data_IF_995619810107
#
_entry.id   IF_995619810107
#
_cell.length_a   1.000
_cell.length_b   1.000
_cell.length_c   1.000
_cell.angle_alpha   90.00
_cell.angle_beta   90.00
_cell.angle_gamma   90.00
#
_symmetry.space_group_name_H-M   'P 1'
#
loop_
_entity.id
_entity.type
_entity.pdbx_description
1 polymer ?
#
# COMPACT_ATOMS: atom_id res chain seq x y z
N UNK A 1 -21.05 -12.07 10.70
CA UNK A 1 -20.43 -10.92 9.80
C UNK A 1 -19.74 -9.46 10.28
N UNK A 2 -18.31 -9.13 9.91
CA UNK A 2 -18.49 -8.10 10.63
C UNK A 2 -18.39 -7.19 10.47
N UNK A 3 -19.04 -5.92 11.42
CA UNK A 3 -19.52 -5.14 11.37
C UNK A 3 -18.34 -3.86 10.62
N UNK A 4 -18.87 -3.15 9.41
CA UNK A 4 -18.08 -2.23 9.26
C UNK A 4 -18.14 -0.71 9.99
N UNK A 5 -16.98 -0.15 9.79
CA UNK A 5 -16.99 1.05 10.27
C UNK A 5 -17.54 1.95 9.38
N UNK A 6 -18.23 3.25 9.69
CA UNK A 6 -18.56 4.50 8.45
C UNK A 6 -18.00 5.80 8.85
N UNK A 7 -17.35 5.61 10.22
CA UNK A 7 -16.44 7.25 10.85
C UNK A 7 -15.53 7.46 9.57
N UNK A 8 -15.25 9.07 8.90
CA UNK A 8 -14.56 9.29 8.07
C UNK A 8 -12.89 9.17 8.43
N UNK A 9 -12.20 8.80 7.37
CA UNK A 9 -10.77 8.71 7.83
C UNK A 9 -10.43 9.93 7.73
N UNK A 10 -9.85 10.68 9.03
CA UNK A 10 -9.04 12.16 9.49
C UNK A 10 -7.74 11.95 8.92
N UNK A 11 -7.02 13.05 8.85
CA UNK A 11 -5.59 12.67 8.94
C UNK A 11 -4.96 12.65 9.65
N UNK A 12 -5.32 12.55 10.99
CA UNK A 12 -4.93 11.79 12.22
C UNK A 12 -4.83 10.29 12.25
N UNK A 13 -5.83 9.72 11.28
CA UNK A 13 -6.27 8.21 11.57
C UNK A 13 -4.75 7.99 10.00
N UNK A 14 -4.95 8.51 8.88
CA UNK A 14 -3.60 8.60 8.18
C UNK A 14 -2.51 8.49 8.42
N UNK A 15 -2.13 9.47 9.87
CA UNK A 15 -1.02 9.77 10.71
C UNK A 15 -0.44 8.00 11.39
N UNK A 16 -1.74 7.80 11.70
CA UNK A 16 -1.73 6.20 12.54
C UNK A 16 -1.29 5.11 11.86
N UNK A 17 -1.88 5.14 10.38
CA UNK A 17 -2.19 4.24 9.88
C UNK A 17 -0.36 4.28 9.24
N UNK A 18 0.27 5.13 8.53
CA UNK A 18 1.63 5.27 8.08
C UNK A 18 2.62 5.03 9.38
N UNK A 19 2.37 5.19 10.78
CA UNK A 19 3.26 4.83 11.66
C UNK A 19 2.98 3.42 11.81
N UNK A 20 1.86 2.89 12.01
CA UNK A 20 1.69 1.05 11.79
C UNK A 20 2.74 0.70 10.47
N UNK A 21 2.82 1.39 9.27
CA UNK A 21 3.08 1.27 8.09
C UNK A 21 4.68 1.12 8.19
N UNK A 22 4.84 2.09 8.41
CA UNK A 22 6.74 1.90 8.76
C UNK A 22 7.31 1.67 9.53
N UNK A 23 6.51 1.27 11.04
CA UNK A 23 6.68 -0.39 12.00
C UNK A 23 6.91 -1.54 11.30
N UNK A 24 5.92 -1.45 10.47
CA UNK A 24 6.05 -2.75 9.91
C UNK A 24 7.10 -3.23 8.59
N UNK A 25 7.36 -2.07 8.63
CA UNK A 25 8.87 -2.15 7.07
C UNK A 25 9.79 -2.79 8.54
N UNK A 26 10.38 -2.20 9.12
CA UNK A 26 10.63 -2.32 10.23
C UNK A 26 11.37 -3.66 10.64
N UNK A 27 9.74 -4.10 10.76
CA UNK A 27 9.97 -5.45 11.63
C UNK A 27 9.67 -6.45 10.62
N UNK A 28 9.42 -6.42 9.27
CA UNK A 28 9.48 -7.29 7.88
C UNK A 28 11.03 -7.58 7.65
N UNK A 29 12.00 -6.29 7.85
CA UNK A 29 13.26 -6.62 7.60
C UNK A 29 13.72 -7.39 8.95
N UNK A 30 13.27 -7.06 10.04
CA UNK A 30 14.04 -7.96 11.30
C UNK A 30 13.80 -9.32 11.18
N UNK A 31 12.33 -9.46 10.72
CA UNK A 31 12.02 -11.37 10.90
C UNK A 31 13.07 -11.71 8.99
N UNK A 32 13.60 -10.45 7.98
CA UNK A 32 13.78 -10.94 6.83
C UNK A 32 15.37 -10.46 6.49
N UNK A 33 16.76 -10.61 7.98
CA UNK A 33 17.64 -9.76 7.32
C UNK A 33 18.05 -10.33 6.25
N UNK A 34 18.32 -11.19 5.56
CA UNK A 34 18.63 -11.55 3.99
C UNK A 34 18.17 -10.73 3.09
N UNK A 35 16.99 -9.90 3.64
CA UNK A 35 16.58 -8.82 1.89
C UNK A 35 16.83 -7.92 2.97
N UNK A 36 17.44 -7.61 3.81
CA UNK A 36 17.61 -5.88 4.55
C UNK A 36 18.53 -5.24 3.21
N UNK A 37 19.24 -6.31 3.45
CA UNK A 37 20.78 -5.24 2.73
C UNK A 37 20.74 -5.09 1.23
N UNK A 38 19.38 -5.57 0.61
CA UNK A 38 18.81 -5.66 -0.89
C UNK A 38 17.74 -4.55 -0.88
N UNK A 39 17.02 -4.89 0.41
CA UNK A 39 15.38 -3.58 0.37
C UNK A 39 14.87 -2.78 0.80
N UNK A 40 16.08 -2.78 1.98
CA UNK A 40 15.26 -1.65 2.99
C UNK A 40 15.39 -0.45 2.42
N UNK A 41 16.25 0.27 2.58
CA UNK A 41 16.30 1.52 1.49
C UNK A 41 16.24 1.49 -0.05
N UNK A 42 15.00 0.76 -0.33
CA UNK A 42 14.66 0.83 -1.90
C UNK A 42 13.05 0.47 -1.48
N UNK A 43 12.52 1.18 -0.81
CA UNK A 43 10.97 1.64 -0.45
C UNK A 43 11.04 2.83 -2.14
N UNK A 44 10.00 2.92 -2.11
CA UNK A 44 9.73 3.20 -3.24
C UNK A 44 8.50 4.24 -2.56
N UNK A 45 7.65 3.33 -1.67
CA UNK A 45 6.26 4.29 -1.18
C UNK A 45 5.23 3.30 -0.42
N UNK A 46 4.55 3.72 0.48
CA UNK A 46 2.89 2.81 1.05
C UNK A 46 2.18 3.41 0.86
N UNK A 47 1.13 2.26 0.64
CA UNK A 47 -0.48 3.25 0.19
C UNK A 47 -1.31 2.44 0.88
N UNK A 48 -2.60 2.86 0.93
CA UNK A 48 -3.46 2.58 2.05
C UNK A 48 -4.53 2.32 0.35
N UNK A 49 -5.11 0.96 0.19
CA UNK A 49 -5.83 0.29 -1.03
C UNK A 49 -7.21 -0.25 -0.49
N UNK A 50 -7.69 -0.45 -1.48
CA UNK A 50 -9.00 -0.69 -1.34
C UNK A 50 -10.22 -0.25 -1.25
N UNK A 51 -11.14 -1.28 -0.14
CA UNK A 51 -12.24 -0.64 0.65
C UNK A 51 -11.86 0.67 1.78
N UNK A 52 -10.65 0.47 2.40
CA UNK A 52 -10.32 1.98 3.63
C UNK A 52 -10.14 3.20 2.41
N UNK A 53 -9.05 3.05 1.76
CA UNK A 53 -8.64 3.61 0.64
C UNK A 53 -10.30 4.50 0.14
N UNK A 54 -11.25 3.55 -0.73
CA UNK A 54 -12.20 4.10 -1.26
C UNK A 54 -13.11 4.84 -0.40
N UNK A 55 -13.60 4.67 1.10
CA UNK A 55 -14.47 4.61 1.92
C UNK A 55 -13.48 6.19 2.46
N UNK A 56 -12.50 6.77 2.18
CA UNK A 56 -11.56 7.88 2.37
C UNK A 56 -12.30 8.91 1.37
N UNK A 57 -12.56 8.72 0.22
CA UNK A 57 -13.17 9.36 -1.34
C UNK A 57 -14.60 9.16 -1.57
N UNK A 58 -15.53 8.01 -0.57
CA UNK A 58 -17.17 8.10 -0.14
C UNK A 58 -17.29 7.14 0.96
N UNK A 59 -17.49 7.71 1.98
CA UNK A 59 -18.05 7.45 3.50
C UNK A 59 -18.90 6.09 3.47
N UNK A 60 -19.47 6.06 2.15
CA UNK A 60 -21.15 5.02 2.18
C UNK A 60 -20.62 4.34 2.10
N UNK A 61 -19.15 3.53 1.55
CA UNK A 61 -18.67 2.16 1.41
C UNK A 61 -18.20 1.62 2.36
N UNK A 62 -17.90 2.18 3.67
CA UNK A 62 -17.69 1.65 5.29
C UNK A 62 -16.53 0.22 5.17
N UNK A 63 -15.51 0.57 6.11
CA UNK A 63 -14.53 -0.03 6.22
C UNK A 63 -14.46 -1.40 6.74
N UNK A 64 -14.08 -2.90 6.00
CA UNK A 64 -14.09 -4.04 6.53
C UNK A 64 -12.34 -4.17 7.20
N UNK A 65 -11.45 -3.66 6.27
CA UNK A 65 -10.46 -4.12 6.80
C UNK A 65 -9.53 -2.98 6.06
N UNK A 66 -7.85 -2.53 6.25
CA UNK A 66 -7.23 -1.57 6.19
C UNK A 66 -6.08 -2.78 5.23
N UNK A 67 -6.19 -2.28 3.72
CA UNK A 67 -5.41 -3.32 3.06
C UNK A 67 -3.78 -1.75 2.92
N UNK A 68 -2.66 -2.02 3.60
CA UNK A 68 -1.73 -1.49 3.25
C UNK A 68 -0.25 -2.04 2.74
N UNK A 69 0.21 -1.29 1.29
CA UNK A 69 0.69 -1.73 0.63
C UNK A 69 2.38 -1.44 0.53
N UNK A 70 3.42 -1.66 0.85
CA UNK A 70 4.64 -1.57 0.38
C UNK A 70 5.33 -1.84 -1.06
N UNK A 71 5.73 -0.99 -1.44
CA UNK A 71 5.96 -1.03 -2.93
C UNK A 71 7.80 -0.94 -2.75
N UNK A 72 8.55 -1.39 -3.19
CA UNK A 72 10.21 -1.57 -2.86
C UNK A 72 11.03 -1.58 -4.51
N UNK A 73 12.05 -0.84 -4.58
CA UNK A 73 12.58 -1.40 -6.18
C UNK A 73 13.13 -2.58 -6.01
N UNK A 74 13.15 -3.33 -7.34
CA UNK A 74 13.50 -4.62 -7.31
C UNK A 74 14.96 -4.56 -7.64
N UNK A 75 15.59 -5.31 -6.99
CA UNK A 75 16.78 -6.33 -6.89
C UNK A 75 17.51 -6.89 -8.11
N UNK A 76 18.64 -7.00 -8.66
CA UNK A 76 19.00 -7.68 -9.86
C UNK A 76 19.42 -9.01 -9.32
N UNK A 77 19.71 -9.66 -7.92
CA UNK A 77 20.60 -10.21 -7.64
C UNK A 77 19.52 -10.81 -6.80
N UNK A 78 19.28 -10.67 -5.80
CA UNK A 78 17.98 -11.09 -4.90
C UNK A 78 16.85 -10.95 -5.25
N UNK A 79 15.92 -11.74 -5.24
CA UNK A 79 14.27 -12.13 -5.70
C UNK A 79 14.04 -11.77 -4.27
N UNK A 80 12.35 -10.78 -4.59
CA UNK A 80 11.58 -10.27 -3.64
C UNK A 80 10.54 -11.90 -3.45
N UNK A 81 10.41 -12.20 -2.16
CA UNK A 81 9.12 -12.75 -2.13
C UNK A 81 7.81 -12.55 -2.81
N UNK A 82 7.53 -13.81 -3.89
CA UNK A 82 5.93 -13.91 -4.49
C UNK A 82 5.00 -13.10 -3.83
N UNK A 83 4.94 -13.61 -2.38
CA UNK A 83 3.60 -13.32 -1.59
C UNK A 83 3.93 -12.96 -0.24
N UNK A 84 4.50 -11.43 -0.20
CA UNK A 84 4.93 -10.86 1.17
C UNK A 84 3.92 -10.34 2.05
N UNK A 85 2.75 -11.30 2.90
CA UNK A 85 1.99 -10.33 3.77
C UNK A 85 1.71 -10.87 4.59
N UNK A 86 1.44 -10.03 5.94
CA UNK A 86 1.18 -10.10 7.19
C UNK A 86 -0.04 -9.81 7.95
N UNK A 87 -0.85 -10.04 8.19
CA UNK A 87 -2.22 -10.00 8.96
C UNK A 87 -2.22 -9.29 10.15
N UNK A 88 -2.93 -8.41 10.67
CA UNK A 88 -3.01 -8.14 12.11
C UNK A 88 -4.81 -8.12 12.53
N UNK A 89 -5.01 -9.20 13.00
CA UNK A 89 -6.87 -9.21 12.96
C UNK A 89 -7.52 -7.87 13.51
N UNK A 90 -6.75 -7.66 15.20
CA UNK A 90 -7.50 -7.20 15.91
C UNK A 90 -6.60 -5.30 15.62
N UNK A 91 -6.55 -4.89 14.75
CA UNK A 91 -5.72 -3.56 14.05
C UNK A 91 -6.27 -2.28 14.69
N UNK A 92 -6.31 -1.46 13.17
CA UNK A 92 -6.29 0.05 13.87
C UNK A 92 -8.03 0.27 13.80
N UNK A 93 -8.75 0.96 14.73
CA UNK A 93 -10.04 1.04 15.25
C UNK A 93 -10.62 -0.79 15.07
N UNK A 94 -10.32 -1.48 15.62
CA UNK A 94 -10.80 -2.60 15.93
C UNK A 94 -11.00 -3.48 14.39
N UNK A 95 -10.34 -3.01 13.37
CA UNK A 95 -10.35 -3.72 12.40
C UNK A 95 -9.07 -4.77 11.84
N UNK A 96 -9.17 -5.20 11.16
CA UNK A 96 -8.05 -6.21 10.43
C UNK A 96 -7.18 -5.10 9.74
N UNK A 97 -5.74 -5.73 9.52
CA UNK A 97 -4.81 -4.65 8.77
C UNK A 97 -3.79 -5.73 7.88
N UNK A 98 -4.41 -5.73 6.66
CA UNK A 98 -3.41 -6.91 5.84
C UNK A 98 -1.90 -5.52 5.50
N UNK A 99 -0.99 -6.35 5.62
CA UNK A 99 0.26 -5.56 4.85
C UNK A 99 0.52 -6.37 4.31
N UNK A 100 0.60 -6.02 2.55
CA UNK A 100 1.19 -6.58 1.48
C UNK A 100 2.88 -5.95 1.09
N UNK A 101 3.48 -6.37 0.46
CA UNK A 101 4.83 -6.16 -0.51
C UNK A 101 4.84 -6.52 -1.51
N UNK A 102 5.40 -5.68 -2.54
CA UNK A 102 5.92 -6.07 -3.71
C UNK A 102 6.90 -5.26 -4.32
N UNK A 103 7.78 -6.11 -4.95
CA UNK A 103 8.61 -5.33 -5.65
C UNK A 103 8.47 -4.58 -7.34
N UNK A 104 8.67 -3.16 -7.68
CA UNK A 104 8.17 -2.91 -8.79
C UNK A 104 9.86 -2.84 -9.64
N UNK A 105 9.83 -3.29 -10.66
CA UNK A 105 10.85 -3.27 -11.95
C UNK A 105 11.82 -2.25 -11.46
N UNK A 106 13.02 -1.82 -12.20
CA UNK A 106 13.96 -1.09 -11.74
C UNK A 106 13.71 0.13 -12.17
N UNK A 107 13.67 -0.33 -13.92
CA UNK A 107 13.38 0.13 -15.11
C UNK A 107 12.57 1.69 -14.75
N UNK A 108 11.34 0.79 -14.72
CA UNK A 108 10.04 1.63 -13.96
C UNK A 108 10.17 2.51 -12.77
N UNK A 109 10.96 2.53 -12.02
CA UNK A 109 11.46 3.34 -11.14
C UNK A 109 11.92 4.23 -11.64
N UNK A 110 13.11 4.42 -12.15
CA UNK A 110 13.72 4.74 -12.98
C UNK A 110 13.36 6.03 -14.11
N UNK A 111 12.75 5.83 -14.36
CA UNK A 111 11.61 6.33 -15.75
C UNK A 111 11.10 7.71 -14.21
N UNK A 112 9.91 7.16 -13.53
CA UNK A 112 9.47 7.83 -12.19
C UNK A 112 10.36 8.04 -10.83
N UNK A 113 11.27 8.56 -11.47
CA UNK A 113 12.85 8.74 -10.18
C UNK A 113 12.30 9.54 -8.95
N UNK A 114 11.58 10.96 -9.32
CA UNK A 114 11.23 11.64 -8.02
C UNK A 114 10.02 11.63 -7.77
N UNK A 115 9.12 10.52 -8.30
CA UNK A 115 7.23 10.77 -9.08
C UNK A 115 6.95 9.39 -8.00
N UNK A 116 7.24 9.00 -6.66
CA UNK A 116 6.67 7.79 -6.29
C UNK A 116 5.38 7.48 -6.34
N UNK A 117 4.35 8.35 -6.28
CA UNK A 117 2.93 7.71 -6.87
C UNK A 117 2.73 7.80 -8.41
N UNK A 118 3.21 8.26 -9.28
CA UNK A 118 3.69 7.78 -10.92
C UNK A 118 4.26 6.28 -11.13
N UNK A 119 5.12 6.09 -10.02
CA UNK A 119 5.25 4.90 -10.02
C UNK A 119 4.91 3.65 -10.09
N UNK A 120 4.54 3.83 -8.98
CA UNK A 120 3.18 2.79 -8.16
C UNK A 120 2.07 3.15 -8.93
N UNK A 121 1.21 3.96 -9.72
CA UNK A 121 0.49 4.01 -10.60
C UNK A 121 0.36 3.45 -11.98
N UNK A 122 1.71 3.21 -12.45
CA UNK A 122 2.06 2.92 -13.53
C UNK A 122 2.33 1.59 -13.59
N UNK A 123 3.38 1.01 -12.20
CA UNK A 123 3.01 -0.51 -12.04
C UNK A 123 1.89 -1.32 -11.81
N UNK A 124 0.79 -0.46 -11.55
CA UNK A 124 -0.72 -0.94 -11.76
C UNK A 124 -1.44 -0.79 -12.84
N UNK A 125 -1.38 0.09 -13.40
CA UNK A 125 -1.56 -0.25 -14.77
C UNK A 125 -1.27 -0.83 -16.13
N UNK A 126 -0.14 -1.34 -15.65
CA UNK A 126 0.07 -2.81 -16.45
C UNK A 126 -1.06 -3.90 -16.39
N UNK A 127 -1.94 -3.85 -15.73
CA UNK A 127 -2.63 -4.68 -15.54
C UNK A 127 -2.13 -6.42 -15.38
N UNK A 128 -1.26 -6.82 -15.80
CA UNK A 128 -1.15 -8.36 -15.78
C UNK A 128 -1.13 -9.46 -14.95
N UNK A 129 -1.55 -8.93 -13.60
CA UNK A 129 -2.00 -9.49 -12.55
C UNK A 129 -3.18 -9.38 -12.08
N UNK A 130 -3.69 -10.38 -11.85
CA UNK A 130 -5.21 -10.41 -10.66
C UNK A 130 -5.23 -9.13 -9.76
N UNK A 131 -4.22 -9.34 -8.87
CA UNK A 131 -3.95 -8.13 -8.05
C UNK A 131 -3.72 -6.73 -8.20
N UNK A 132 -3.09 -6.42 -9.36
CA UNK A 132 -3.19 -5.22 -10.43
C UNK A 132 -4.47 -4.46 -10.57
N UNK A 133 -5.45 -5.42 -11.08
CA UNK A 133 -6.49 -5.08 -11.93
C UNK A 133 -7.43 -5.04 -10.40
N UNK A 134 -7.60 -6.22 -9.65
CA UNK A 134 -8.05 -5.68 -8.42
C UNK A 134 -7.90 -4.13 -7.67
N UNK A 135 -6.84 -3.80 -7.12
CA UNK A 135 -6.70 -2.85 -6.83
C UNK A 135 -7.01 -1.81 -7.27
N UNK A 136 -6.99 -1.50 -9.22
CA UNK A 136 -7.32 -0.59 -9.94
C UNK A 136 -9.19 -0.23 -10.13
N UNK A 137 -9.96 -1.48 -9.35
CA UNK A 137 -11.10 -1.51 -9.28
C UNK A 137 -11.50 -0.45 -8.26
N UNK A 138 -10.71 0.15 -6.93
CA UNK A 138 -10.67 0.90 -5.80
C UNK A 138 -9.47 2.03 -5.62
N UNK A 139 -9.70 2.90 -4.64
CA UNK A 139 -9.18 3.69 -4.46
C UNK A 139 -7.87 3.32 -4.11
N UNK A 140 -6.62 4.63 -4.30
CA UNK A 140 -5.31 4.20 -3.51
C UNK A 140 -4.95 5.33 -3.30
N UNK A 141 -4.34 5.42 -2.03
CA UNK A 141 -4.11 6.70 -1.28
C UNK A 141 -2.65 6.77 -1.35
N UNK A 142 -2.09 7.76 -0.94
CA UNK A 142 -0.49 7.25 -0.69
C UNK A 142 -0.70 7.88 1.39
N UNK A 143 0.63 7.11 1.92
CA UNK A 143 0.79 7.06 3.24
C UNK A 143 2.46 7.04 3.43
N UNK A 144 2.98 6.69 2.73
CA UNK A 144 4.47 7.90 2.41
C UNK A 144 5.42 7.53 1.39
N UNK A 145 5.86 8.32 0.96
CA UNK A 145 6.81 9.54 1.24
C UNK A 145 5.42 10.36 1.79
N UNK A 146 5.88 11.63 2.38
CA UNK A 146 5.67 12.75 2.70
C UNK A 146 5.32 13.21 1.45
N UNK A 147 5.95 13.19 0.34
CA UNK A 147 5.01 13.94 -0.64
C UNK A 147 4.06 13.30 -1.76
N UNK A 148 3.97 12.13 -0.87
CA UNK A 148 2.69 11.33 -1.14
C UNK A 148 1.42 11.17 -0.01
N UNK A 149 1.80 11.75 0.64
CA UNK A 149 0.79 11.31 1.88
C UNK A 149 -0.53 12.22 2.13
N UNK A 150 -1.64 11.21 2.20
CA UNK A 150 -3.03 12.19 2.09
C UNK A 150 -3.46 11.99 0.46
N UNK A 151 -2.28 11.90 -0.71
CA UNK A 151 -2.51 11.83 -1.67
C UNK A 151 -3.85 10.77 -2.53
N UNK A 152 -4.58 11.21 -2.99
CA UNK A 152 -5.54 10.34 -3.89
C UNK A 152 -4.54 10.33 -4.86
N UNK A 153 -3.92 8.75 -5.16
CA UNK A 153 -3.52 8.81 -6.78
C UNK A 153 -4.27 7.82 -7.34
N UNK A 154 -5.23 6.92 -7.03
CA UNK A 154 -6.19 6.35 -7.92
C UNK A 154 -7.43 6.53 -7.56
N UNK A 155 -8.29 7.16 -7.91
CA UNK A 155 -9.93 7.08 -7.52
C UNK A 155 -10.63 5.49 -7.43
N UNK A 156 -9.95 4.74 -8.35
CA UNK A 156 -10.47 3.57 -8.45
C UNK A 156 -11.49 3.78 -9.87
N UNK A 157 -11.56 2.48 -10.53
CA UNK A 157 -12.02 2.39 -12.13
C UNK A 157 -13.73 2.80 -11.52
N UNK A 158 -14.44 4.09 -11.94
CA UNK A 158 -15.85 3.75 -11.99
C UNK A 158 -16.25 2.87 -12.29
N UNK A 159 -17.10 1.60 -11.64
CA UNK A 159 -17.97 0.53 -12.13
C UNK A 159 -19.24 1.44 -12.81
N UNK A 160 -18.73 1.58 -14.32
CA UNK A 160 -20.20 1.93 -15.39
C UNK A 160 -20.65 0.55 -15.13
#
# INVERSE_FOLDING_TARGET
MAKRLFEPISKLDFKKLQRLALKEHEAFFKRNPRLRKAYYSSLIGIALCQGAASHYLNSNVGIKDFDIWHFYVENRSINFPYRARKSIENGYKGKPIDFLKRAINRDLRNFYSNEPDKCIIEYLLQRNTKTKRFLLKKAVVGLFPDKIFGKVIWKGELSR
#
